data_IF_402656428218
#
_entry.id   IF_402656428218
#
_cell.length_a   1.000
_cell.length_b   1.000
_cell.length_c   1.000
_cell.angle_alpha   90.00
_cell.angle_beta   90.00
_cell.angle_gamma   90.00
#
_symmetry.space_group_name_H-M   'P 1'
#
loop_
_entity.id
_entity.type
_entity.pdbx_description
1 polymer ?
#
# COMPACT_ATOMS: atom_id res chain seq x y z
N UNK A 1 36.53 -4.70 -0.13
CA UNK A 1 36.13 -5.66 0.31
C UNK A 1 34.81 -5.51 -0.43
N UNK A 2 34.25 -4.24 -1.21
CA UNK A 2 33.12 -3.84 -0.98
C UNK A 2 32.67 -5.09 -2.72
N UNK A 3 33.83 -5.02 -3.71
CA UNK A 3 33.44 -5.84 -5.16
C UNK A 3 33.16 -7.46 -5.06
N UNK A 4 33.63 -8.03 -3.61
CA UNK A 4 33.02 -9.18 -3.34
C UNK A 4 31.44 -9.47 -3.02
N UNK A 5 30.76 -8.71 -2.10
CA UNK A 5 29.50 -8.44 -1.87
C UNK A 5 28.26 -8.59 -2.62
N UNK A 6 28.88 -7.58 -3.95
CA UNK A 6 28.21 -7.37 -5.23
C UNK A 6 28.57 -8.50 -6.11
N UNK A 7 29.71 -9.48 -6.56
CA UNK A 7 29.40 -10.58 -7.06
C UNK A 7 28.59 -11.83 -6.01
N UNK A 8 28.95 -11.97 -4.71
CA UNK A 8 28.16 -12.57 -4.03
C UNK A 8 26.41 -12.73 -4.31
N UNK A 9 25.62 -11.36 -4.25
CA UNK A 9 24.63 -11.10 -4.43
C UNK A 9 24.21 -11.22 -5.40
N UNK A 10 24.74 -11.27 -6.56
CA UNK A 10 24.39 -11.14 -8.18
C UNK A 10 24.44 -13.09 -8.09
N UNK A 11 25.16 -13.53 -7.84
CA UNK A 11 25.32 -14.84 -7.81
C UNK A 11 24.18 -15.82 -7.46
N UNK A 12 23.45 -14.85 -6.07
CA UNK A 12 22.61 -15.67 -5.66
C UNK A 12 21.48 -15.28 -6.22
N UNK A 13 21.09 -14.45 -6.64
CA UNK A 13 19.58 -13.84 -7.80
C UNK A 13 19.72 -14.74 -8.76
N UNK A 14 20.99 -15.12 -9.74
CA UNK A 14 21.18 -15.82 -10.31
C UNK A 14 20.62 -17.29 -10.37
N UNK A 15 21.10 -17.63 -9.48
CA UNK A 15 21.17 -19.21 -8.42
C UNK A 15 19.24 -19.59 -8.36
N UNK A 16 18.67 -17.97 -7.73
CA UNK A 16 17.38 -18.17 -7.04
C UNK A 16 16.66 -18.45 -8.76
N UNK A 17 17.13 -17.47 -9.87
CA UNK A 17 16.08 -17.10 -10.45
C UNK A 17 16.23 -18.49 -11.22
N UNK A 18 17.10 -19.24 -11.65
CA UNK A 18 17.80 -20.49 -11.90
C UNK A 18 17.33 -22.02 -11.55
N UNK A 19 17.06 -21.27 -10.03
CA UNK A 19 16.41 -22.82 -9.38
C UNK A 19 14.58 -22.64 -10.21
N UNK A 20 14.31 -21.47 -9.97
CA UNK A 20 12.37 -20.89 -10.33
C UNK A 20 12.45 -21.54 -12.04
N UNK A 21 13.26 -21.26 -12.52
CA UNK A 21 13.52 -21.71 -14.05
C UNK A 21 13.62 -23.32 -14.13
N UNK A 22 14.49 -23.93 -12.87
CA UNK A 22 15.13 -25.18 -13.01
C UNK A 22 14.07 -26.27 -12.41
N UNK A 23 13.15 -25.51 -12.09
CA UNK A 23 11.67 -26.78 -10.98
C UNK A 23 11.39 -26.75 -12.11
N UNK A 24 11.41 -28.63 -12.19
CA UNK A 24 11.03 -29.46 -13.27
C UNK A 24 9.99 -30.16 -13.02
N UNK A 25 8.93 -30.26 -12.11
CA UNK A 25 8.12 -30.12 -11.29
C UNK A 25 6.72 -29.45 -12.36
N UNK A 26 6.13 -30.38 -13.33
CA UNK A 26 5.06 -29.73 -14.14
C UNK A 26 3.93 -29.45 -13.19
N UNK A 27 3.36 -28.25 -13.39
CA UNK A 27 2.58 -27.57 -12.61
C UNK A 27 1.27 -27.69 -14.07
N UNK A 28 1.33 -28.32 -14.82
CA UNK A 28 0.42 -28.25 -16.24
C UNK A 28 -0.85 -28.41 -15.31
N UNK A 29 -1.56 -27.36 -15.78
CA UNK A 29 -3.13 -28.16 -15.59
C UNK A 29 -4.05 -28.34 -16.89
N UNK A 30 -4.46 -28.65 -16.89
CA UNK A 30 -5.62 -29.59 -17.73
C UNK A 30 -6.50 -28.46 -18.03
N UNK A 31 -7.11 -28.37 -19.52
CA UNK A 31 -7.75 -27.02 -19.82
C UNK A 31 -9.11 -27.33 -19.38
N UNK A 32 -9.77 -28.37 -19.32
CA UNK A 32 -11.04 -28.48 -18.84
C UNK A 32 -10.98 -28.29 -16.88
N UNK A 33 -9.96 -28.66 -15.68
CA UNK A 33 -9.78 -28.21 -15.06
C UNK A 33 -9.51 -26.62 -14.71
N UNK A 34 -8.78 -25.87 -15.70
CA UNK A 34 -8.44 -24.62 -15.48
C UNK A 34 -9.90 -23.81 -15.72
N UNK A 35 -10.58 -24.30 -16.40
CA UNK A 35 -11.80 -23.16 -16.84
C UNK A 35 -12.46 -23.43 -15.75
N UNK A 36 -12.81 -24.53 -14.84
CA UNK A 36 -13.56 -24.77 -13.85
C UNK A 36 -13.30 -23.70 -12.47
N UNK A 37 -11.95 -23.51 -12.45
CA UNK A 37 -10.96 -22.87 -11.10
C UNK A 37 -11.47 -21.37 -11.78
N UNK A 38 -11.06 -21.34 -13.49
CA UNK A 38 -11.26 -19.56 -13.41
C UNK A 38 -12.61 -18.87 -13.78
N UNK A 39 -13.94 -19.71 -13.87
CA UNK A 39 -15.02 -19.46 -13.68
C UNK A 39 -15.73 -19.32 -12.14
N UNK A 40 -14.86 -20.47 -11.39
CA UNK A 40 -15.51 -20.09 -9.99
C UNK A 40 -14.38 -19.23 -9.20
N UNK A 41 -13.27 -18.36 -10.09
CA UNK A 41 -12.55 -17.27 -9.42
C UNK A 41 -13.53 -16.04 -10.39
N UNK A 42 -14.02 -16.21 -11.18
CA UNK A 42 -14.72 -14.83 -11.99
C UNK A 42 -15.79 -14.88 -10.71
N UNK A 43 -16.63 -15.74 -10.61
CA UNK A 43 -18.25 -15.89 -9.92
C UNK A 43 -17.92 -14.93 -8.42
N UNK A 44 -16.53 -15.36 -7.61
CA UNK A 44 -15.94 -15.16 -6.46
C UNK A 44 -15.49 -13.84 -6.69
N UNK A 45 -15.06 -13.59 -7.56
CA UNK A 45 -14.48 -11.58 -7.63
C UNK A 45 -15.39 -11.04 -8.58
N UNK A 46 -16.59 -11.08 -8.59
CA UNK A 46 -17.49 -10.34 -9.54
C UNK A 46 -16.99 -9.66 -10.76
N UNK A 47 -15.99 -10.71 -11.48
CA UNK A 47 -15.58 -10.52 -12.95
C UNK A 47 -16.63 -10.87 -14.21
N UNK A 48 -16.74 -9.78 -14.93
CA UNK A 48 -17.08 -10.06 -16.11
C UNK A 48 -16.30 -9.15 -17.28
N UNK A 49 -15.75 -9.98 -18.57
CA UNK A 49 -15.51 -9.61 -19.69
C UNK A 49 -16.02 -9.27 -20.80
N UNK A 50 -16.02 -8.11 -21.18
CA UNK A 50 -17.00 -7.42 -22.65
C UNK A 50 -16.60 -7.90 -23.59
N UNK A 51 -16.13 -9.09 -23.87
CA UNK A 51 -15.37 -9.90 -25.05
C UNK A 51 -14.73 -11.31 -24.99
N UNK A 52 -15.37 -12.22 -25.92
CA UNK A 52 -14.50 -13.71 -25.52
C UNK A 52 -13.51 -13.51 -25.78
N UNK A 53 -12.51 -12.27 -26.76
CA UNK A 53 -11.34 -12.77 -27.00
C UNK A 53 -10.35 -12.18 -25.43
N UNK A 54 -11.06 -11.18 -24.51
CA UNK A 54 -10.35 -10.41 -23.26
C UNK A 54 -10.71 -12.07 -22.50
N UNK A 55 -12.08 -12.75 -22.18
CA UNK A 55 -12.29 -13.63 -21.69
C UNK A 55 -10.77 -14.90 -21.81
N UNK A 56 -10.86 -15.18 -22.94
CA UNK A 56 -9.55 -15.99 -23.12
C UNK A 56 -7.99 -15.18 -22.52
N UNK A 57 -7.72 -13.93 -23.05
CA UNK A 57 -6.62 -13.46 -22.76
C UNK A 57 -6.40 -13.49 -21.14
N UNK A 58 -7.97 -13.21 -20.45
CA UNK A 58 -7.61 -13.29 -18.83
C UNK A 58 -7.06 -15.09 -18.45
N UNK A 59 -7.81 -15.91 -18.89
CA UNK A 59 -8.00 -17.21 -18.62
C UNK A 59 -6.08 -17.47 -18.75
N UNK A 60 -5.86 -17.44 -19.87
CA UNK A 60 -4.20 -17.10 -20.39
C UNK A 60 -3.48 -17.23 -19.48
N UNK A 61 -3.63 -15.70 -18.73
CA UNK A 61 -2.86 -14.89 -18.08
C UNK A 61 -2.95 -15.45 -16.01
N UNK A 62 -4.46 -16.05 -16.24
CA UNK A 62 -4.77 -16.74 -14.39
C UNK A 62 -4.08 -18.29 -14.72
N UNK A 63 -3.91 -18.71 -15.86
CA UNK A 63 -3.67 -20.46 -15.81
C UNK A 63 -1.54 -19.82 -15.64
N UNK A 64 -1.24 -18.60 -15.93
CA UNK A 64 0.32 -18.36 -15.96
C UNK A 64 0.86 -17.85 -14.52
N UNK A 65 -0.41 -17.22 -13.72
CA UNK A 65 -0.62 -16.98 -12.16
C UNK A 65 -0.34 -18.23 -11.46
N UNK A 66 -1.67 -19.33 -12.18
CA UNK A 66 -1.55 -20.56 -10.85
C UNK A 66 -0.69 -20.75 -11.07
N UNK A 67 0.84 -20.89 -12.59
CA UNK A 67 1.63 -22.00 -12.40
C UNK A 67 2.80 -21.18 -11.31
N UNK A 68 2.72 -19.81 -11.63
CA UNK A 68 3.29 -18.86 -10.77
C UNK A 68 3.17 -19.08 -9.27
N UNK A 69 2.36 -19.05 -8.69
CA UNK A 69 2.05 -19.12 -7.30
C UNK A 69 1.98 -20.77 -6.89
N UNK A 70 2.12 -21.79 -7.82
CA UNK A 70 2.52 -23.44 -7.47
C UNK A 70 4.21 -22.88 -7.02
N UNK A 71 4.91 -22.66 -7.98
CA UNK A 71 5.93 -22.29 -8.25
C UNK A 71 6.88 -21.15 -6.48
N UNK A 72 6.15 -20.16 -6.29
CA UNK A 72 6.53 -19.39 -5.20
C UNK A 72 6.16 -20.44 -3.90
N UNK A 73 5.56 -21.07 -3.63
CA UNK A 73 4.62 -21.78 -2.58
C UNK A 73 5.59 -23.12 -2.34
N UNK A 74 6.30 -23.40 -3.65
CA UNK A 74 7.36 -24.06 -3.39
C UNK A 74 8.87 -23.89 -3.01
N UNK A 75 9.43 -22.73 -3.33
CA UNK A 75 10.39 -22.08 -2.85
C UNK A 75 10.69 -21.37 -1.55
N UNK A 76 8.49 -20.85 -0.74
CA UNK A 76 8.86 -20.01 0.22
C UNK A 76 7.84 -20.72 1.10
N UNK A 77 6.84 -21.31 1.06
CA UNK A 77 5.83 -21.87 1.72
C UNK A 77 6.11 -22.71 3.46
N UNK A 78 7.30 -22.62 3.58
CA UNK A 78 7.07 -22.70 4.98
C UNK A 78 7.81 -21.90 5.91
N UNK A 79 7.76 -20.78 5.26
CA UNK A 79 7.87 -19.19 5.75
C UNK A 79 6.51 -18.03 5.53
N UNK A 80 6.00 -18.39 4.26
CA UNK A 80 5.07 -17.88 3.80
C UNK A 80 4.25 -18.19 2.56
N UNK A 81 3.48 -18.15 2.05
CA UNK A 81 2.21 -18.81 0.64
C UNK A 81 1.76 -17.69 0.43
N UNK A 82 1.26 -17.93 -0.83
CA UNK A 82 0.83 -17.61 -1.94
C UNK A 82 -0.18 -17.94 -2.21
N UNK A 83 -1.82 -17.65 -3.07
CA UNK A 83 -2.77 -17.73 -3.32
C UNK A 83 -3.20 -16.93 -4.69
N UNK A 84 -3.77 -17.81 -5.39
CA UNK A 84 -5.08 -16.70 -6.88
C UNK A 84 -5.75 -16.37 -6.12
N UNK A 85 -5.61 -14.51 -5.71
CA UNK A 85 -6.38 -13.65 -5.11
C UNK A 85 -7.21 -12.92 -6.22
N UNK A 86 -7.66 -11.70 -5.55
CA UNK A 86 -8.57 -10.43 -6.78
C UNK A 86 -7.43 -10.60 -7.76
N UNK A 87 -6.28 -10.44 -7.81
CA UNK A 87 -5.61 -9.88 -9.02
C UNK A 87 -4.55 -11.26 -9.81
N UNK A 88 -5.26 -12.23 -9.62
CA UNK A 88 -5.11 -13.53 -10.62
C UNK A 88 -5.84 -13.70 -12.49
N UNK A 89 -6.41 -12.35 -12.59
CA UNK A 89 -6.37 -12.38 -14.16
C UNK A 89 -5.24 -10.82 -14.57
N UNK A 90 -4.45 -10.89 -13.67
CA UNK A 90 -3.46 -9.51 -13.90
C UNK A 90 -1.92 -10.27 -14.51
N UNK A 91 -1.62 -9.70 -15.42
CA UNK A 91 -0.12 -9.79 -15.26
C UNK A 91 0.72 -8.93 -14.18
N UNK A 92 2.25 -9.30 -14.20
CA UNK A 92 2.76 -9.11 -12.87
C UNK A 92 3.42 -7.33 -13.58
N UNK A 93 2.87 -7.22 -14.93
CA UNK A 93 3.20 -5.33 -15.28
C UNK A 93 2.01 -4.79 -15.28
N UNK A 94 0.23 -5.63 -15.31
CA UNK A 94 -0.35 -4.66 -14.84
C UNK A 94 -0.97 -4.57 -13.53
N UNK A 95 -0.88 -4.94 -12.76
CA UNK A 95 -0.33 -5.63 -11.23
C UNK A 95 0.75 -3.85 -10.79
N UNK A 96 1.59 -4.18 -11.09
CA UNK A 96 2.67 -2.87 -11.32
C UNK A 96 2.11 -1.53 -11.85
N UNK A 97 1.52 -1.34 -13.03
CA UNK A 97 1.19 -0.03 -13.60
C UNK A 97 -0.10 0.51 -13.33
N UNK A 98 -1.08 -0.66 -12.75
CA UNK A 98 -2.59 0.02 -11.89
C UNK A 98 -2.95 -0.14 -10.99
N UNK A 99 -2.11 -0.77 -9.89
CA UNK A 99 -2.42 -0.99 -8.25
C UNK A 99 -1.28 -0.69 -7.50
N UNK A 100 -0.49 -0.30 -8.24
CA UNK A 100 0.83 0.02 -7.60
C UNK A 100 0.79 1.37 -7.94
N UNK A 101 1.65 2.59 -7.25
CA UNK A 101 1.92 3.86 -7.32
C UNK A 101 3.28 3.41 -8.62
N UNK A 102 3.77 4.32 -9.14
CA UNK A 102 5.24 4.81 -10.02
C UNK A 102 6.36 4.50 -8.66
N UNK A 103 7.14 3.58 -8.73
CA UNK A 103 8.62 3.11 -8.36
C UNK A 103 9.41 4.54 -8.11
N UNK A 104 9.41 5.10 -7.00
CA UNK A 104 10.20 6.40 -6.58
C UNK A 104 11.42 6.00 -5.25
N UNK A 105 12.24 6.95 -5.49
CA UNK A 105 13.40 6.43 -4.35
C UNK A 105 12.70 7.14 -3.13
N UNK A 106 13.40 6.69 -1.92
CA UNK A 106 12.93 7.10 -0.70
C UNK A 106 13.00 9.19 -0.39
N UNK A 107 12.30 9.78 -0.13
CA UNK A 107 12.26 11.06 -0.02
C UNK A 107 13.04 11.56 0.90
N UNK A 108 14.36 12.05 0.96
CA UNK A 108 14.87 12.78 2.07
C UNK A 108 14.30 14.08 2.86
N UNK A 109 14.07 14.08 3.98
CA UNK A 109 13.76 14.98 5.26
C UNK A 109 14.35 15.70 5.69
N UNK A 110 14.69 17.23 5.86
CA UNK A 110 15.10 17.92 7.19
C UNK A 110 15.34 17.17 8.34
N UNK A 111 16.29 17.47 9.11
CA UNK A 111 16.45 17.10 10.31
C UNK A 111 15.20 17.21 11.05
N UNK A 112 14.59 18.60 11.22
CA UNK A 112 13.66 19.35 12.21
C UNK A 112 12.69 18.39 11.80
N UNK A 113 12.74 17.68 10.38
CA UNK A 113 10.75 17.11 10.49
C UNK A 113 11.06 15.80 11.00
N UNK A 114 12.51 15.16 11.55
CA UNK A 114 12.23 13.87 12.00
C UNK A 114 11.06 14.08 13.64
N UNK A 115 11.15 13.10 14.31
CA UNK A 115 10.65 13.20 15.68
C UNK A 115 11.49 12.80 16.84
N UNK A 116 11.75 13.37 17.48
CA UNK A 116 12.50 12.40 18.92
C UNK A 116 11.93 11.45 19.40
N UNK A 117 12.26 10.46 19.09
CA UNK A 117 11.80 9.40 19.50
C UNK A 117 11.91 9.21 21.10
N UNK A 118 10.49 8.93 21.77
CA UNK A 118 10.97 9.09 23.10
C UNK A 118 12.12 7.88 23.72
N UNK A 119 12.88 7.94 24.59
CA UNK A 119 13.64 7.04 25.38
C UNK A 119 13.12 5.77 25.17
N UNK A 120 13.67 4.46 24.39
CA UNK A 120 13.07 3.40 24.41
C UNK A 120 13.35 2.32 25.74
N UNK A 121 12.37 2.50 26.43
CA UNK A 121 12.02 1.79 27.71
C UNK A 121 12.22 0.05 26.67
N UNK A 122 12.21 -0.86 27.56
CA UNK A 122 11.52 -2.50 27.39
C UNK A 122 10.51 -2.52 26.68
N UNK A 123 10.81 -2.86 24.91
CA UNK A 123 9.19 -2.49 24.05
C UNK A 123 8.64 -4.26 24.50
N UNK A 124 7.17 -4.18 24.73
CA UNK A 124 6.79 -5.70 24.92
C UNK A 124 7.01 -6.46 23.54
N UNK A 125 7.02 -7.89 23.49
CA UNK A 125 7.49 -8.80 22.78
C UNK A 125 6.44 -8.79 21.25
N UNK A 126 5.29 -8.03 21.85
CA UNK A 126 4.02 -7.82 20.61
C UNK A 126 3.12 -6.21 20.94
N UNK A 127 2.16 -6.17 20.37
CA UNK A 127 1.52 -4.82 20.52
C UNK A 127 1.21 -4.50 18.92
N UNK A 128 -0.16 -4.06 18.89
CA UNK A 128 -1.21 -4.15 17.74
C UNK A 128 -2.04 -2.98 18.12
N UNK A 129 -2.65 -2.12 17.43
CA UNK A 129 -3.24 -0.88 17.76
C UNK A 129 -5.02 -1.43 17.47
N UNK A 130 -5.12 -2.37 16.73
CA UNK A 130 -6.21 -3.09 16.58
C UNK A 130 -6.88 -3.51 17.75
N UNK A 131 -6.72 -3.37 18.85
CA UNK A 131 -7.00 -3.78 20.19
C UNK A 131 -7.34 -2.56 21.28
N UNK A 132 -7.04 -1.35 20.69
CA UNK A 132 -7.12 -0.64 21.13
C UNK A 132 -7.97 0.15 20.16
N UNK A 133 -8.87 -0.07 19.46
CA UNK A 133 -9.91 1.00 18.67
C UNK A 133 -9.28 2.45 17.95
N UNK A 134 -7.83 1.95 17.48
CA UNK A 134 -7.08 2.92 16.41
C UNK A 134 -7.20 2.56 14.98
N UNK A 135 -7.88 1.75 14.86
CA UNK A 135 -7.79 1.16 13.41
C UNK A 135 -8.69 0.84 12.62
N UNK A 136 -9.51 1.46 11.70
CA UNK A 136 -10.57 1.52 10.92
C UNK A 136 -11.03 0.21 10.23
N UNK A 137 -12.07 -0.21 10.00
CA UNK A 137 -11.97 -1.40 9.00
C UNK A 137 -10.96 -1.24 7.59
N UNK A 138 -10.66 -2.54 7.12
CA UNK A 138 -9.99 -2.60 5.80
C UNK A 138 -11.00 -2.44 4.46
N UNK A 139 -10.20 -1.49 3.57
CA UNK A 139 -10.83 -0.53 2.87
C UNK A 139 -10.08 -1.14 1.46
N UNK A 140 -10.70 -0.71 0.51
CA UNK A 140 -10.09 -1.14 -0.81
C UNK A 140 -10.00 -0.16 -1.91
N UNK A 141 -9.10 -0.11 -2.01
CA UNK A 141 -8.38 1.03 -3.52
C UNK A 141 -8.96 0.71 -4.86
N UNK A 142 -9.60 -0.83 -5.15
CA UNK A 142 -9.27 -1.07 -6.69
C UNK A 142 -8.45 -1.21 -7.32
N UNK A 143 -8.74 -0.74 -8.58
CA UNK A 143 -7.96 -0.72 -9.47
C UNK A 143 -6.74 0.38 -10.32
N UNK A 144 -6.34 1.51 -9.06
CA UNK A 144 -5.62 2.89 -9.29
C UNK A 144 -4.50 2.52 -8.04
N UNK A 145 -3.73 3.38 -8.75
CA UNK A 145 -2.47 3.87 -7.97
C UNK A 145 -3.01 4.63 -6.64
N UNK A 146 -3.89 5.23 -5.58
CA UNK A 146 -4.32 5.50 -4.72
C UNK A 146 -3.89 5.00 -3.22
N UNK A 147 -2.75 4.67 -3.17
CA UNK A 147 -2.42 3.35 -1.62
C UNK A 147 -2.02 4.64 -0.83
N UNK A 148 -1.18 5.71 -1.34
CA UNK A 148 -0.54 6.78 -0.56
C UNK A 148 -2.10 7.26 0.32
N UNK A 149 -3.08 8.17 -0.92
CA UNK A 149 -4.10 8.48 -0.20
C UNK A 149 -4.73 7.67 1.30
N UNK A 150 -4.98 5.92 0.84
CA UNK A 150 -5.46 5.50 1.76
C UNK A 150 -4.53 5.52 3.17
N UNK A 151 -3.46 4.89 3.10
CA UNK A 151 -2.31 5.26 4.24
C UNK A 151 -1.95 6.50 4.74
N UNK A 152 -2.04 7.73 3.96
CA UNK A 152 -2.03 9.26 5.15
C UNK A 152 -3.45 8.85 5.23
N UNK A 153 -5.11 8.54 5.08
CA UNK A 153 -5.96 8.78 5.75
C UNK A 153 -6.09 7.98 6.76
N UNK A 154 -5.54 6.65 6.59
CA UNK A 154 -5.78 5.88 7.88
C UNK A 154 -4.84 6.52 8.87
N UNK A 155 -3.71 6.86 8.66
CA UNK A 155 -2.75 7.24 9.72
C UNK A 155 -3.72 8.49 10.44
N UNK A 156 -4.48 9.23 10.01
CA UNK A 156 -5.11 10.59 10.52
C UNK A 156 -6.30 9.96 11.30
N UNK A 157 -6.73 8.88 10.66
CA UNK A 157 -7.99 8.15 11.36
C UNK A 157 -7.60 7.57 12.80
N UNK A 158 -6.31 7.04 12.35
CA UNK A 158 -5.92 6.12 14.06
C UNK A 158 -5.51 7.34 15.24
N UNK A 159 -4.82 8.88 14.71
CA UNK A 159 -4.36 10.12 15.48
C UNK A 159 -5.57 10.51 15.82
N UNK A 160 -6.71 10.48 15.13
CA UNK A 160 -7.97 11.18 15.14
C UNK A 160 -8.69 10.32 16.45
N UNK A 161 -8.74 8.93 16.62
CA UNK A 161 -9.35 7.78 17.76
C UNK A 161 -8.62 8.20 18.83
N UNK A 162 -6.97 8.36 19.02
CA UNK A 162 -6.78 8.26 19.64
C UNK A 162 -6.85 9.82 20.60
N UNK A 163 -6.86 10.81 20.14
CA UNK A 163 -7.46 12.60 20.39
C UNK A 163 -8.52 12.43 20.58
N UNK A 164 -9.83 11.54 19.64
CA UNK A 164 -10.90 12.40 19.82
C UNK A 164 -11.88 11.32 21.45
N UNK A 165 -11.38 10.15 21.23
CA UNK A 165 -11.82 8.58 21.39
C UNK A 165 -12.76 8.59 20.76
N UNK A 166 -13.24 8.70 19.27
CA UNK A 166 -14.13 8.14 18.29
C UNK A 166 -13.29 7.72 17.15
N UNK A 167 -13.10 6.84 16.91
CA UNK A 167 -12.81 5.96 15.59
C UNK A 167 -13.73 6.30 14.44
N UNK A 168 -13.34 7.69 13.27
CA UNK A 168 -14.03 7.76 11.92
C UNK A 168 -13.49 7.75 11.19
N UNK A 169 -14.17 7.20 9.86
CA UNK A 169 -13.58 6.43 9.04
C UNK A 169 -14.00 7.87 8.08
N UNK A 170 -12.96 8.50 7.43
CA UNK A 170 -12.38 9.54 6.92
C UNK A 170 -12.20 9.47 5.16
N UNK A 171 -12.64 10.25 4.79
CA UNK A 171 -12.63 10.63 3.23
C UNK A 171 -11.27 10.21 2.09
N UNK A 172 -10.99 9.47 1.91
CA UNK A 172 -9.61 9.13 0.82
C UNK A 172 -10.23 9.84 -0.37
N UNK A 173 -11.07 10.07 -0.90
CA UNK A 173 -11.39 10.85 -2.35
C UNK A 173 -11.09 12.11 -2.27
N UNK A 174 -11.44 12.75 -1.30
CA UNK A 174 -10.85 14.03 -0.95
C UNK A 174 -9.65 14.17 -1.46
N UNK A 175 -8.28 13.11 -0.89
CA UNK A 175 -7.36 13.35 -0.96
C UNK A 175 -7.27 13.23 -2.15
N UNK A 176 -8.04 12.16 -3.04
CA UNK A 176 -7.28 11.61 -4.42
C UNK A 176 -7.65 12.61 -5.38
N UNK A 177 -9.05 13.48 -5.22
CA UNK A 177 -9.50 14.66 -6.16
C UNK A 177 -9.04 16.22 -5.75
N UNK A 178 -8.47 16.58 -4.89
CA UNK A 178 -7.87 17.57 -4.45
C UNK A 178 -6.83 18.01 -3.93
N UNK A 179 -5.94 16.91 -3.90
CA UNK A 179 -4.43 16.97 -3.62
C UNK A 179 -3.78 17.00 -4.74
N UNK A 180 -3.36 18.25 -5.01
CA UNK A 180 -2.01 18.32 -5.99
C UNK A 180 -0.80 18.78 -5.09
N UNK A 181 -0.45 18.74 -4.15
CA UNK A 181 0.72 18.77 -3.82
C UNK A 181 2.32 18.67 -4.16
N UNK A 182 2.84 19.37 -4.13
CA UNK A 182 4.11 18.47 -4.58
C UNK A 182 5.60 19.59 -4.33
N UNK A 183 6.93 19.05 -3.75
CA UNK A 183 8.00 19.13 -3.73
C UNK A 183 8.66 19.49 -4.98
N UNK A 184 9.17 20.29 -5.87
CA UNK A 184 9.93 20.13 -7.80
C UNK A 184 11.25 20.18 -7.51
N UNK A 185 11.82 21.13 -6.33
CA UNK A 185 13.28 20.61 -5.75
C UNK A 185 13.53 18.87 -5.34
N UNK A 186 12.29 18.13 -5.19
CA UNK A 186 13.43 16.78 -4.77
C UNK A 186 12.30 15.58 -5.66
N UNK A 187 11.58 16.16 -6.31
CA UNK A 187 10.86 15.65 -7.92
C UNK A 187 9.43 14.64 -6.98
N UNK A 188 9.25 15.14 -5.79
CA UNK A 188 7.81 14.46 -5.57
C UNK A 188 6.68 15.30 -6.12
N UNK A 189 5.61 14.35 -6.01
CA UNK A 189 4.36 15.18 -6.56
C UNK A 189 3.23 14.23 -5.75
N UNK A 190 2.25 14.88 -5.57
CA UNK A 190 0.78 13.97 -5.14
C UNK A 190 0.20 14.15 -6.44
N UNK A 191 -0.44 12.89 -7.64
CA UNK A 191 -0.94 12.57 -8.79
C UNK A 191 -1.84 11.88 -8.75
N UNK A 192 -3.09 11.60 -7.98
CA UNK A 192 -4.71 11.51 -7.92
C UNK A 192 -3.99 9.74 -8.16
N UNK A 193 -4.69 8.93 -9.11
CA UNK A 193 -4.69 7.83 -8.99
C UNK A 193 -3.46 7.26 -9.45
N UNK A 194 -2.49 7.87 -9.95
CA UNK A 194 -1.02 7.49 -10.15
C UNK A 194 -0.02 7.13 -9.13
N UNK A 195 -0.36 7.75 -8.20
CA UNK A 195 0.49 7.71 -7.00
C UNK A 195 0.67 9.03 -5.84
N UNK A 196 1.50 8.82 -4.87
CA UNK A 196 1.59 10.36 -4.11
C UNK A 196 2.64 10.00 -2.96
N UNK A 197 2.65 10.95 -2.05
CA UNK A 197 3.73 10.86 -1.29
C UNK A 197 2.68 11.19 0.35
N UNK A 198 2.54 10.35 1.48
CA UNK A 198 1.92 10.40 2.38
C UNK A 198 1.82 12.22 3.22
N UNK A 199 3.48 12.32 3.06
CA UNK A 199 3.67 13.43 3.62
C UNK A 199 3.69 15.19 3.02
N UNK A 200 3.29 14.89 1.56
CA UNK A 200 2.56 15.52 0.85
C UNK A 200 1.44 16.12 1.16
N UNK A 201 0.96 14.80 1.62
CA UNK A 201 -1.12 14.98 1.66
C UNK A 201 -1.10 15.08 2.88
N UNK A 202 0.02 15.31 4.30
CA UNK A 202 -0.81 15.97 5.92
C UNK A 202 -0.52 17.49 5.48
N UNK A 203 0.64 17.96 4.38
CA UNK A 203 1.00 18.99 4.35
C UNK A 203 -0.18 20.00 3.61
N UNK A 204 -1.04 18.88 2.85
CA UNK A 204 -2.41 19.54 2.02
C UNK A 204 -3.63 19.79 3.00
N UNK A 205 -3.14 18.34 4.01
CA UNK A 205 -4.93 18.70 5.17
C UNK A 205 -4.27 19.73 6.00
N UNK A 206 -2.96 20.45 6.42
CA UNK A 206 -2.62 21.48 7.17
C UNK A 206 -3.53 22.75 6.13
N UNK A 207 -3.04 22.89 4.87
CA UNK A 207 -3.56 23.92 4.48
C UNK A 207 -4.69 24.38 4.02
N UNK A 208 -5.61 22.62 3.66
CA UNK A 208 -6.83 22.85 3.25
C UNK A 208 -7.75 23.04 4.85
N UNK A 209 -7.01 22.69 6.15
CA UNK A 209 -7.76 22.77 7.43
C UNK A 209 -9.06 22.21 7.54
N UNK A 210 -8.98 21.09 6.99
CA UNK A 210 -9.67 19.68 7.63
C UNK A 210 -10.02 18.46 6.78
N UNK A 211 -10.91 17.77 6.78
CA UNK A 211 -11.18 16.69 5.90
C UNK A 211 -12.68 15.78 6.36
N UNK A 212 -12.75 15.95 5.22
CA UNK A 212 -14.74 15.44 5.29
C UNK A 212 -14.56 13.79 5.84
N UNK A 213 -16.05 12.99 5.98
CA UNK A 213 -16.05 11.84 6.53
C UNK A 213 -16.04 10.97 5.38
N UNK A 214 -16.21 9.69 5.15
CA UNK A 214 -16.11 9.12 4.26
C UNK A 214 -17.55 8.49 3.63
N UNK A 215 -18.42 9.28 4.51
CA UNK A 215 -20.09 8.89 4.24
C UNK A 215 -20.41 10.22 3.63
N UNK A 216 -19.65 11.71 4.01
CA UNK A 216 -20.20 12.88 2.86
C UNK A 216 -19.05 13.02 1.68
N UNK A 217 -17.92 12.41 1.38
CA UNK A 217 -16.97 12.49 0.59
C UNK A 217 -17.11 11.14 0.55
N UNK A 218 -17.86 10.21 -0.43
CA UNK A 218 -17.09 8.36 -0.68
C UNK A 218 -16.37 8.21 -1.21
N UNK A 219 -15.22 7.64 -1.27
CA UNK A 219 -14.62 6.84 -2.44
C UNK A 219 -14.76 6.33 -3.16
N UNK A 220 -14.39 6.77 -4.67
CA UNK A 220 -14.57 5.94 -6.04
C UNK A 220 -13.89 5.80 -6.96
N UNK A 221 -12.78 6.76 -6.92
CA UNK A 221 -11.97 6.81 -8.15
C UNK A 221 -11.68 5.34 -8.47
N UNK A 222 -11.30 4.37 -7.86
CA UNK A 222 -11.03 2.72 -7.48
C UNK A 222 -12.07 2.25 -8.41
N UNK A 223 -13.59 1.95 -7.86
CA UNK A 223 -14.61 1.43 -7.59
C UNK A 223 -15.23 1.52 -9.11
N UNK A 224 -15.31 0.70 -10.11
CA UNK A 224 -15.61 0.82 -11.27
C UNK A 224 -17.01 1.12 -11.50
N UNK A 225 -17.44 2.41 -12.28
CA UNK A 225 -19.09 2.41 -12.28
C UNK A 225 -19.18 3.38 -11.55
N UNK A 226 -18.25 3.60 -10.77
CA UNK A 226 -18.89 4.93 -9.53
C UNK A 226 -18.09 6.43 -9.91
N UNK A 227 -17.83 6.87 -10.48
CA UNK A 227 -17.27 8.37 -10.56
C UNK A 227 -15.98 8.38 -11.96
N UNK A 228 -15.79 9.17 -12.36
CA UNK A 228 -14.16 9.36 -13.38
C UNK A 228 -13.76 10.07 -12.38
N UNK A 229 -12.59 10.27 -11.80
CA UNK A 229 -11.92 10.92 -10.82
C UNK A 229 -11.28 12.20 -11.73
N UNK A 230 -11.10 13.39 -11.17
CA UNK A 230 -10.52 14.38 -11.90
C UNK A 230 -9.05 14.65 -11.37
N UNK A 231 -8.39 15.42 -12.45
CA UNK A 231 -6.91 15.85 -11.73
C UNK A 231 -6.87 17.18 -10.52
N UNK A 232 -6.40 16.66 -9.40
CA UNK A 232 -6.47 17.76 -8.55
C UNK A 232 -6.07 18.86 -9.08
N UNK A 233 -6.47 20.01 -8.31
CA UNK A 233 -6.24 21.66 -8.06
C UNK A 233 -4.49 21.62 -7.70
N UNK A 234 -3.61 22.14 -9.20
CA UNK A 234 -2.10 22.06 -8.80
C UNK A 234 -1.12 21.13 -9.59
N UNK A 235 -2.25 20.09 -10.10
CA UNK A 235 -1.83 18.64 -10.84
C UNK A 235 -0.48 19.21 -11.87
N UNK A 236 0.96 18.23 -11.55
CA UNK A 236 1.99 18.99 -12.40
C UNK A 236 2.32 17.61 -13.12
N UNK A 237 1.79 17.98 -14.45
CA UNK A 237 2.30 16.95 -15.73
C UNK A 237 3.48 16.83 -15.82
N UNK A 238 4.61 17.58 -16.17
CA UNK A 238 5.89 17.11 -15.64
C UNK A 238 6.24 15.90 -14.88
N UNK A 239 5.70 16.11 -13.47
CA UNK A 239 6.40 15.11 -12.29
C UNK A 239 5.05 13.72 -12.57
N UNK A 240 4.06 14.29 -12.95
CA UNK A 240 2.74 12.92 -12.84
C UNK A 240 2.73 12.30 -14.24
N UNK A 241 3.41 13.08 -15.27
CA UNK A 241 2.94 12.32 -16.40
C UNK A 241 1.20 12.86 -17.16
N UNK A 242 0.74 12.65 -18.43
CA UNK A 242 0.12 12.98 -19.00
C UNK A 242 -1.22 13.05 -17.98
N UNK A 243 -2.93 14.44 -17.76
CA UNK A 243 -3.30 14.08 -16.80
C UNK A 243 -4.03 13.00 -17.45
N UNK A 244 -5.23 13.02 -16.52
CA UNK A 244 -6.45 12.06 -16.82
C UNK A 244 -7.64 12.86 -17.98
N UNK A 245 -7.62 12.29 -18.88
CA UNK A 245 -7.96 12.88 -20.10
C UNK A 245 -9.17 13.54 -20.13
N UNK A 246 -10.28 12.51 -19.09
CA UNK A 246 -11.69 12.96 -19.06
C UNK A 246 -12.18 12.83 -17.33
N UNK A 247 -12.74 13.81 -17.28
CA UNK A 247 -13.62 13.71 -15.64
C UNK A 247 -14.93 14.76 -16.27
N UNK A 248 -15.99 14.13 -15.40
CA UNK A 248 -16.92 14.67 -14.56
C UNK A 248 -16.71 16.19 -13.87
N UNK A 249 -17.12 17.16 -14.28
CA UNK A 249 -17.20 18.17 -13.32
C UNK A 249 -17.95 17.66 -11.80
N UNK A 250 -19.02 17.42 -11.79
CA UNK A 250 -19.36 16.98 -10.83
C UNK A 250 -18.56 15.92 -9.63
N UNK A 251 -18.28 15.27 -10.32
CA UNK A 251 -16.81 14.66 -10.04
C UNK A 251 -15.47 15.39 -9.57
N UNK A 252 -15.23 16.66 -9.88
CA UNK A 252 -14.53 17.51 -9.48
C UNK A 252 -14.20 17.89 -7.68
N UNK A 253 -13.52 18.32 -7.78
CA UNK A 253 -12.99 18.66 -6.03
C UNK A 253 -13.45 20.00 -5.88
N UNK A 254 -13.46 21.07 -6.89
CA UNK A 254 -14.45 21.95 -6.39
C UNK A 254 -16.16 21.62 -6.46
N UNK A 255 -16.32 20.66 -7.02
CA UNK A 255 -17.78 20.67 -6.96
C UNK A 255 -18.06 19.70 -5.98
N UNK A 256 -17.38 18.92 -5.02
CA UNK A 256 -17.89 17.90 -4.28
C UNK A 256 -17.38 18.27 -2.55
N UNK A 257 -15.93 19.19 -2.53
CA UNK A 257 -15.51 19.68 -1.40
C UNK A 257 -16.46 21.00 -0.45
N UNK A 258 -17.01 20.54 0.29
CA UNK A 258 -17.66 21.15 1.45
C UNK A 258 -16.78 21.44 2.79
N UNK A 259 -16.73 22.51 2.91
CA UNK A 259 -15.59 22.75 4.19
C UNK A 259 -16.74 22.90 5.48
N UNK A 260 -18.11 23.05 4.95
CA UNK A 260 -18.70 22.85 6.26
C UNK A 260 -19.15 21.01 6.91
N UNK A 261 -18.73 20.46 5.99
CA UNK A 261 -18.70 18.82 6.24
C UNK A 261 -17.81 18.52 7.05
N UNK A 262 -16.69 19.38 7.10
CA UNK A 262 -15.26 18.79 7.95
C UNK A 262 -15.33 18.25 8.99
N UNK A 263 -15.11 16.54 9.39
CA UNK A 263 -15.10 16.11 10.73
C UNK A 263 -14.94 16.98 11.94
N UNK A 264 -15.69 17.77 12.73
CA UNK A 264 -15.53 18.63 13.30
C UNK A 264 -14.80 18.99 14.60
N UNK A 265 -13.44 19.54 14.78
CA UNK A 265 -12.17 19.23 15.54
C UNK A 265 -10.90 18.75 15.23
N UNK A 266 -11.29 17.90 14.02
CA UNK A 266 -10.39 17.54 13.01
C UNK A 266 -9.28 18.18 12.47
N UNK A 267 -8.02 18.20 13.00
CA UNK A 267 -6.90 19.59 12.37
C UNK A 267 -5.90 18.66 12.12
N UNK A 268 -5.44 18.67 11.24
CA UNK A 268 -3.99 18.28 10.85
C UNK A 268 -3.16 19.29 10.91
N UNK A 269 -1.94 19.66 11.87
CA UNK A 269 -1.21 21.16 12.29
C UNK A 269 0.37 21.05 12.05
N UNK A 270 0.98 19.78 11.87
CA UNK A 270 2.24 19.07 11.43
C UNK A 270 2.38 18.20 10.95
N UNK A 271 3.35 17.35 10.56
CA UNK A 271 3.74 16.00 10.48
C UNK A 271 5.37 15.61 11.03
N UNK A 272 5.62 14.68 11.06
CA UNK A 272 7.01 13.96 11.18
C UNK A 272 7.07 12.89 10.67
N UNK A 273 8.55 13.03 10.47
CA UNK A 273 9.28 11.76 10.03
C UNK A 273 9.54 10.76 11.03
N UNK A 274 9.83 9.71 11.08
CA UNK A 274 10.52 8.77 12.32
C UNK A 274 11.87 8.04 11.34
N UNK A 275 13.21 8.14 12.26
CA UNK A 275 14.06 7.43 11.19
C UNK A 275 13.83 6.19 11.09
N UNK A 276 14.86 5.76 10.27
CA UNK A 276 14.82 4.36 9.72
C UNK A 276 15.45 3.21 10.79
N UNK A 277 15.38 3.34 11.97
CA UNK A 277 15.73 2.48 13.14
C UNK A 277 14.33 1.80 13.35
N UNK A 278 14.23 0.72 13.21
CA UNK A 278 12.97 -0.05 13.47
C UNK A 278 12.86 -0.50 14.84
N UNK A 279 14.05 0.13 15.86
CA UNK A 279 13.48 -0.07 17.11
C UNK A 279 12.83 1.28 17.66
N UNK A 280 13.41 2.43 17.12
CA UNK A 280 12.40 3.64 17.20
C UNK A 280 11.18 3.84 16.61
N UNK A 281 11.24 3.18 15.05
CA UNK A 281 9.85 2.68 14.89
C UNK A 281 8.76 2.27 15.68
N UNK A 282 9.39 1.58 16.65
CA UNK A 282 8.35 0.66 17.32
C UNK A 282 7.78 1.57 18.14
N UNK A 283 8.55 2.20 19.23
CA UNK A 283 8.59 3.32 19.86
C UNK A 283 7.75 4.19 20.08
N UNK A 284 7.79 4.62 18.35
CA UNK A 284 7.19 5.99 17.91
C UNK A 284 5.74 5.46 17.61
N UNK A 285 5.57 4.43 17.32
CA UNK A 285 4.36 3.52 16.84
C UNK A 285 3.79 2.86 17.84
N UNK A 286 4.23 2.88 19.15
CA UNK A 286 3.71 2.46 20.38
C UNK A 286 2.64 4.29 20.91
N UNK A 287 3.42 5.25 20.99
CA UNK A 287 4.12 6.21 21.55
C UNK A 287 2.99 6.98 20.71
N UNK A 288 2.69 7.12 19.59
CA UNK A 288 1.80 7.88 18.44
C UNK A 288 0.62 7.23 17.66
N UNK A 289 0.60 5.98 17.84
CA UNK A 289 -0.46 6.05 17.06
C UNK A 289 -0.51 4.97 15.94
N UNK A 290 -0.98 4.19 15.09
CA UNK A 290 -0.63 3.76 13.66
C UNK A 290 0.20 4.33 12.63
N UNK A 291 1.25 4.39 12.03
CA UNK A 291 1.99 5.67 11.18
C UNK A 291 2.17 4.97 9.47
N UNK A 292 1.76 5.87 9.19
CA UNK A 292 1.95 5.41 7.42
C UNK A 292 3.51 5.09 7.26
N UNK A 293 3.73 3.87 6.43
CA UNK A 293 5.02 3.56 5.95
C UNK A 293 4.75 3.54 4.25
N UNK A 294 5.37 3.25 3.46
CA UNK A 294 6.25 3.05 2.18
C UNK A 294 6.90 1.83 2.20
N UNK A 295 6.89 1.07 0.93
CA UNK A 295 7.51 -0.21 0.84
C UNK A 295 7.17 -0.16 -0.93
N UNK A 296 8.57 -1.50 -1.10
CA UNK A 296 8.41 -2.03 -2.46
C UNK A 296 7.30 -3.06 -2.57
N UNK A 297 6.22 -3.49 -3.08
CA UNK A 297 5.27 -4.67 -2.57
C UNK A 297 4.81 -5.11 -4.29
N UNK A 298 5.61 -4.95 -5.22
CA UNK A 298 6.28 -6.05 -6.31
C UNK A 298 5.64 -7.43 -6.64
N UNK A 299 6.36 -7.75 -4.57
CA UNK A 299 5.97 -9.65 -4.81
C UNK A 299 5.01 -9.73 -3.74
N UNK A 300 4.25 -8.71 -3.43
CA UNK A 300 3.17 -9.17 -2.41
C UNK A 300 1.67 -9.37 -3.03
N UNK A 301 1.78 -9.51 -4.89
CA UNK A 301 0.81 -9.88 -5.78
C UNK A 301 -0.21 -11.18 -4.99
N UNK A 302 0.67 -12.14 -5.02
CA UNK A 302 -0.46 -13.03 -4.08
C UNK A 302 0.05 -13.64 -2.79
N UNK A 303 0.47 -12.68 -2.22
CA UNK A 303 0.58 -13.09 -0.42
C UNK A 303 -0.88 -13.41 0.07
N UNK A 304 -0.63 -14.56 0.56
CA UNK A 304 -1.82 -15.38 1.46
C UNK A 304 -1.82 -14.88 2.81
N UNK A 305 -0.45 -15.33 2.99
CA UNK A 305 0.07 -15.98 4.45
C UNK A 305 1.50 -15.73 5.37
N UNK A 306 1.12 -15.34 6.43
CA UNK A 306 3.26 -15.90 6.73
C UNK A 306 3.67 -14.35 7.14
N UNK A 307 5.03 -14.44 7.64
CA UNK A 307 5.92 -13.62 7.66
C UNK A 307 6.48 -13.01 6.26
N UNK A 308 6.59 -12.31 5.45
CA UNK A 308 6.47 -11.57 4.40
C UNK A 308 8.30 -11.27 4.15
N UNK A 309 9.37 -11.94 3.84
CA UNK A 309 10.71 -12.44 4.00
C UNK A 309 11.27 -12.62 2.54
N UNK A 310 10.76 -12.15 1.26
CA UNK A 310 12.03 -12.23 -0.02
C UNK A 310 12.98 -12.06 -0.22
N UNK A 311 13.84 -12.91 -0.96
CA UNK A 311 14.79 -13.33 -0.69
C UNK A 311 15.42 -11.77 -1.79
N UNK A 312 14.37 -11.09 -2.41
CA UNK A 312 15.30 -10.14 -3.32
C UNK A 312 13.92 -9.01 -3.29
N UNK A 313 14.02 -8.02 -2.83
CA UNK A 313 13.06 -7.27 -2.74
C UNK A 313 14.19 -5.48 -2.48
N UNK A 314 13.71 -4.31 -4.10
CA UNK A 314 14.88 -3.28 -3.89
C UNK A 314 13.93 -2.34 -2.74
N UNK A 315 14.67 -2.09 -1.90
CA UNK A 315 14.41 -1.11 -0.90
C UNK A 315 14.02 0.24 -1.19
N UNK A 316 14.73 0.57 -2.43
CA UNK A 316 14.82 2.16 -3.10
C UNK A 316 14.11 2.27 -4.04
N UNK A 317 13.21 1.33 -4.66
CA UNK A 317 11.87 1.63 -5.55
C UNK A 317 10.73 1.72 -4.35
N UNK A 318 10.41 2.32 -3.95
CA UNK A 318 9.09 2.28 -3.40
C UNK A 318 7.78 2.83 -4.09
N UNK A 319 6.75 1.94 -4.38
CA UNK A 319 5.64 1.72 -5.04
C UNK A 319 4.63 1.62 -4.18
N UNK A 320 4.71 1.33 -3.21
CA UNK A 320 3.12 1.20 -2.28
C UNK A 320 3.09 1.98 -0.85
N UNK A 321 2.35 2.58 -0.20
CA UNK A 321 1.88 3.21 0.79
C UNK A 321 1.14 2.62 1.94
N UNK A 322 1.11 2.07 2.94
CA UNK A 322 0.74 1.57 3.44
C UNK A 322 0.47 1.94 5.36
N UNK A 323 -0.38 1.22 6.21
CA UNK A 323 -0.39 1.32 7.85
C UNK A 323 0.10 0.69 8.47
N UNK A 324 1.03 0.71 8.63
CA UNK A 324 1.53 0.10 10.18
C UNK A 324 0.83 0.26 11.19
N UNK A 325 0.75 -1.23 12.16
CA UNK A 325 -0.26 -0.86 12.65
C UNK A 325 0.19 -1.80 14.45
N UNK A 326 1.08 -2.43 14.32
CA UNK A 326 1.54 -3.22 15.30
C UNK A 326 2.95 -3.76 14.85
N UNK A 327 3.17 -5.12 15.83
CA UNK A 327 4.65 -6.17 15.65
C UNK A 327 4.47 -7.35 16.43
N UNK A 328 5.15 -8.37 16.05
CA UNK A 328 4.86 -9.36 17.03
C UNK A 328 5.98 -10.53 16.64
N UNK A 329 6.29 -11.07 17.10
CA UNK A 329 6.96 -12.83 16.82
C UNK A 329 6.78 -13.77 16.70
N UNK A 330 7.05 -14.77 15.98
CA UNK A 330 6.78 -16.06 15.76
C UNK A 330 8.25 -17.12 15.97
N UNK A 331 7.76 -17.54 16.52
CA UNK A 331 9.47 -18.73 16.75
C UNK A 331 10.43 -17.08 17.44
N UNK A 332 11.32 -17.46 16.69
CA UNK A 332 12.28 -15.96 16.67
C UNK A 332 12.24 -15.11 15.55
N UNK A 333 11.32 -14.97 14.89
CA UNK A 333 11.21 -14.51 13.92
C UNK A 333 10.41 -13.28 14.30
N UNK A 334 10.84 -11.71 14.06
CA UNK A 334 9.95 -10.52 14.61
C UNK A 334 9.43 -10.22 13.58
N UNK A 335 8.19 -9.59 13.46
CA UNK A 335 7.31 -9.20 12.27
C UNK A 335 6.32 -7.59 12.26
N UNK A 336 6.51 -6.71 11.52
CA UNK A 336 5.39 -6.15 11.47
C UNK A 336 3.89 -6.56 11.10
N UNK A 337 3.53 -6.14 11.87
CA UNK A 337 1.76 -5.44 10.97
C UNK A 337 1.30 -5.05 10.77
N UNK A 338 1.06 -4.83 8.99
CA UNK A 338 0.84 -3.90 8.27
C UNK A 338 -0.93 -3.79 7.85
N UNK A 339 -1.26 -2.95 7.55
CA UNK A 339 -3.05 -3.35 7.08
C UNK A 339 -2.60 -2.48 6.11
N UNK A 340 -2.81 -2.89 4.75
CA UNK A 340 -3.15 -2.63 3.68
C UNK A 340 -4.11 -2.23 3.32
N UNK A 341 -4.39 -1.65 1.42
CA UNK A 341 -5.58 -1.39 1.35
C UNK A 341 -6.32 -2.30 0.04
N UNK A 342 -6.14 -3.72 0.08
CA UNK A 342 -6.51 -4.86 -1.58
C UNK A 342 -7.71 -5.07 -0.83
N UNK A 343 -8.29 -4.95 -0.09
CA UNK A 343 -9.89 -5.39 0.53
C UNK A 343 -9.26 -6.38 1.63
N UNK A 344 -10.57 -6.91 2.10
CA UNK A 344 -10.73 -8.13 3.27
C UNK A 344 -10.07 -9.36 2.22
N UNK A 345 -10.30 -9.77 1.36
CA UNK A 345 -9.92 -10.68 0.93
C UNK A 345 -8.52 -11.33 0.51
N UNK A 346 -7.97 -10.37 0.18
CA UNK A 346 -6.31 -9.97 -0.13
C UNK A 346 -5.75 -10.48 1.37
N UNK A 347 -4.50 -11.38 1.28
CA UNK A 347 -3.96 -11.72 2.18
C UNK A 347 -4.50 -12.13 3.61
N UNK A 348 -3.71 -11.87 4.95
CA UNK A 348 -4.28 -12.20 6.08
C UNK A 348 -5.41 -11.32 6.60
N UNK A 349 -6.85 -11.55 5.77
CA UNK A 349 -8.02 -10.75 6.06
C UNK A 349 -7.64 -8.92 5.92
N UNK A 350 -7.00 -8.56 4.89
CA UNK A 350 -6.66 -7.33 4.66
C UNK A 350 -5.78 -6.79 4.56
N UNK A 351 -4.63 -7.51 5.81
CA UNK A 351 -3.21 -7.41 6.28
C UNK A 351 -2.24 -8.31 5.97
N UNK A 352 -1.02 -8.00 6.37
CA UNK A 352 0.29 -8.81 5.96
C UNK A 352 1.16 -8.46 6.99
N UNK A 353 1.96 -9.63 7.43
CA UNK A 353 3.09 -9.88 8.16
C UNK A 353 4.43 -9.53 7.65
N UNK A 354 5.32 -8.87 7.61
CA UNK A 354 6.74 -8.65 7.24
C UNK A 354 7.83 -8.61 8.47
N UNK A 355 8.75 -9.27 7.43
CA UNK A 355 10.23 -9.65 8.44
C UNK A 355 10.22 -8.20 9.28
N UNK A 356 10.57 -8.06 10.27
CA UNK A 356 10.99 -6.82 11.12
C UNK A 356 12.58 -6.66 11.82
N UNK A 357 13.35 -5.57 11.58
CA UNK A 357 14.50 -5.65 11.85
C UNK A 357 15.69 -5.64 10.77
N UNK A 358 14.93 -5.45 9.39
CA UNK A 358 16.42 -5.60 8.24
C UNK A 358 15.69 -4.71 7.37
N UNK A 359 14.95 -3.90 7.75
CA UNK A 359 14.62 -3.25 6.63
C UNK A 359 13.85 -3.44 5.26
N UNK A 360 12.87 -4.96 5.59
CA UNK A 360 12.54 -5.58 4.35
C UNK A 360 12.03 -4.84 3.20
N UNK A 361 11.69 -4.78 2.39
CA UNK A 361 11.51 -3.85 0.89
C UNK A 361 11.05 -2.57 1.64
N UNK A 362 11.93 -1.95 2.56
CA UNK A 362 12.44 -0.61 2.79
C UNK A 362 10.92 0.36 3.90
N UNK A 363 10.75 -0.86 4.22
CA UNK A 363 9.06 -0.46 4.69
C UNK A 363 10.11 0.86 5.50
N UNK A 364 11.17 0.87 6.22
CA UNK A 364 11.53 1.67 7.25
C UNK A 364 11.92 3.12 6.87
N UNK A 365 12.05 2.83 5.71
CA UNK A 365 12.91 4.23 5.11
C UNK A 365 12.07 5.36 4.39
N UNK A 366 10.81 5.38 4.77
CA UNK A 366 9.47 6.41 4.87
C UNK A 366 8.28 6.02 6.00
N UNK A 367 8.66 6.74 7.26
CA UNK A 367 7.85 6.43 8.08
C UNK A 367 7.47 7.68 8.44
N UNK A 368 6.23 7.78 8.64
CA UNK A 368 5.41 9.31 8.61
C UNK A 368 4.33 9.50 9.64
N UNK A 369 3.95 10.47 10.29
CA UNK A 369 2.74 10.66 11.12
C UNK A 369 2.05 11.97 10.97
N UNK A 370 0.95 11.97 10.68
CA UNK A 370 0.83 13.52 10.89
C UNK A 370 0.21 13.79 12.44
N UNK A 371 0.24 15.58 13.01
CA UNK A 371 -0.15 15.59 14.22
C UNK A 371 -1.30 16.10 13.83
N UNK A 372 -2.32 16.51 15.19
CA UNK A 372 -3.12 16.91 14.99
C UNK A 372 -3.17 17.98 15.81
N UNK A 373 -3.66 19.10 15.47
CA UNK A 373 -4.03 20.47 16.77
C UNK A 373 -5.31 19.89 17.77
#
# INVERSE_FOLDING_TARGET
MQTSLIFRTAIAVCLIALNIATLTKNYDISDGLLEILFKNWLDRNDRDYGSFAEYKQRMTIFKENYIQVHKLNEVFGHDMTFELNKFADLTEDEFRNTILMRPQAPPIHSQSRYMKTPAVGDLPDSFDWRDHDAVTPVKDQGSVGTCWAFSTVQNVEGQWSLKSKTLTNLSVEQIVDCDGMQKTDSGQADCGVYGGWPFLSFQYLMKQGGIESESTYPYCAGLKKSCEPCNAPGYNKTLCGPPIPFCYIKDSCESKLDSNQFVPGLKVVDWKAIDEDETNIAAALMSTGPLSVALNAELLQFYHKGIFNPVFCNPKNLDHAVLLVGWGKEGSKPYWIVKNSWGVSWGEHGYFRILRGKGTCGINTQVTTAILG
#
